data_IF_038128660240
#
_entry.id   IF_038128660240
#
_cell.length_a   1.000
_cell.length_b   1.000
_cell.length_c   1.000
_cell.angle_alpha   90.00
_cell.angle_beta   90.00
_cell.angle_gamma   90.00
#
_symmetry.space_group_name_H-M   'P 1'
#
loop_
_entity.id
_entity.type
_entity.pdbx_description
1 polymer ?
#
# COMPACT_ATOMS: atom_id res chain seq x y z
N UNK A 1 -2.01 1.98 3.59
CA UNK A 1 -3.26 1.90 3.03
C UNK A 1 -3.66 2.89 2.63
N UNK A 2 -3.25 4.24 3.14
CA UNK A 2 -3.75 5.87 2.39
C UNK A 2 -3.27 5.70 0.58
N UNK A 3 -2.45 5.08 0.55
CA UNK A 3 -1.81 5.18 -0.92
C UNK A 3 -2.60 4.84 -1.85
N UNK A 4 -3.23 2.83 -1.30
CA UNK A 4 -4.00 2.31 -2.27
C UNK A 4 -5.59 2.75 -2.16
N UNK A 5 -6.26 3.96 -0.93
CA UNK A 5 -7.73 4.17 -0.81
C UNK A 5 -7.98 4.67 -2.18
N UNK A 6 -7.59 5.15 -2.78
CA UNK A 6 -8.10 6.07 -4.10
C UNK A 6 -8.31 5.48 -5.27
N UNK A 7 -9.10 5.81 -6.20
CA UNK A 7 -9.53 4.83 -7.21
C UNK A 7 -8.18 4.19 -8.46
N UNK A 8 -7.50 6.06 -8.35
CA UNK A 8 -6.39 5.73 -8.91
C UNK A 8 -5.06 6.02 -8.28
N UNK A 9 -4.23 5.50 -8.38
CA UNK A 9 -2.83 5.79 -7.52
C UNK A 9 -1.85 6.11 -8.30
N UNK A 10 -0.66 7.05 -8.54
CA UNK A 10 0.42 7.44 -9.20
C UNK A 10 1.58 7.44 -7.49
N UNK A 11 2.58 7.01 -8.44
CA UNK A 11 4.36 7.31 -7.63
C UNK A 11 5.16 7.69 -8.45
N UNK A 12 5.81 8.68 -8.38
CA UNK A 12 7.16 9.08 -8.92
C UNK A 12 7.94 8.28 -8.95
N UNK A 13 8.83 7.78 -9.73
CA UNK A 13 10.16 6.83 -10.00
C UNK A 13 11.02 7.15 -8.58
N UNK A 14 11.40 7.97 -8.22
CA UNK A 14 11.74 8.45 -7.50
C UNK A 14 11.65 8.66 -5.73
N UNK A 15 10.34 8.00 -5.88
CA UNK A 15 9.61 7.97 -4.33
C UNK A 15 9.99 6.12 -3.95
N UNK A 16 9.36 6.59 -2.40
CA UNK A 16 9.80 5.40 -2.35
C UNK A 16 8.89 5.24 -1.26
N UNK A 17 8.08 4.10 -0.64
CA UNK A 17 7.26 3.51 -0.01
C UNK A 17 7.77 2.51 1.18
N UNK A 18 7.39 2.38 2.00
CA UNK A 18 7.55 1.17 3.19
C UNK A 18 6.97 0.14 3.52
N UNK A 19 6.64 -0.94 3.41
CA UNK A 19 6.10 -1.85 3.87
C UNK A 19 6.31 -2.70 5.34
N UNK A 20 5.82 -2.51 5.79
CA UNK A 20 6.40 -3.28 7.47
C UNK A 20 4.70 -3.68 8.12
N UNK A 21 5.34 -4.44 9.18
CA UNK A 21 4.43 -4.93 10.41
C UNK A 21 3.68 -3.95 10.65
N UNK A 22 2.05 -4.49 11.27
CA UNK A 22 2.00 -3.23 12.56
C UNK A 22 3.12 -3.56 13.38
N UNK A 23 3.66 -2.27 14.33
CA UNK A 23 3.76 -1.34 15.68
C UNK A 23 3.43 -1.68 16.40
N UNK A 24 3.70 -2.03 17.53
CA UNK A 24 3.35 -1.17 18.78
C UNK A 24 4.50 -0.22 19.56
N UNK A 25 4.12 0.53 20.50
CA UNK A 25 4.97 1.50 21.21
C UNK A 25 4.56 1.62 22.52
N UNK A 26 5.02 1.31 24.07
CA UNK A 26 4.67 1.23 25.16
C UNK A 26 4.63 -0.44 25.63
N UNK A 27 4.33 -0.53 26.92
CA UNK A 27 4.49 -2.12 27.99
C UNK A 27 3.25 -2.54 27.19
N UNK A 28 3.48 -3.86 26.99
CA UNK A 28 2.51 -5.20 26.49
C UNK A 28 1.96 -5.96 28.20
N UNK A 29 1.07 -6.03 28.20
CA UNK A 29 0.32 -6.71 29.05
C UNK A 29 -1.11 -7.51 28.73
N UNK A 30 -0.85 -8.52 28.65
CA UNK A 30 -2.01 -9.72 28.17
C UNK A 30 -1.01 -10.10 26.80
N UNK A 31 -0.08 -11.03 26.94
CA UNK A 31 0.63 -10.89 25.56
C UNK A 31 0.42 -11.95 24.77
N UNK A 32 -0.56 -12.77 24.95
CA UNK A 32 -1.35 -13.72 24.19
C UNK A 32 -2.54 -12.94 23.40
N UNK A 33 -3.36 -12.37 24.01
CA UNK A 33 -4.56 -11.57 23.73
C UNK A 33 -4.09 -10.36 23.01
N UNK A 34 -3.11 -9.91 23.20
CA UNK A 34 -2.40 -8.69 22.32
C UNK A 34 -1.79 -9.34 21.32
N UNK A 35 -1.33 -10.07 21.25
CA UNK A 35 -0.55 -11.03 19.59
C UNK A 35 -2.10 -11.25 18.61
N UNK A 36 -2.71 -12.12 19.35
CA UNK A 36 -4.43 -12.23 18.38
C UNK A 36 -4.57 -11.16 18.13
N UNK A 37 -4.71 -9.44 18.50
CA UNK A 37 -5.14 -8.23 18.52
C UNK A 37 -4.16 -8.07 16.98
N UNK A 38 -2.77 -7.99 17.39
CA UNK A 38 -2.27 -7.74 16.43
C UNK A 38 -2.41 -8.64 15.21
N UNK A 39 -2.13 -9.64 15.11
CA UNK A 39 -2.88 -10.57 13.68
C UNK A 39 -4.27 -10.28 12.88
N UNK A 40 -4.89 -9.78 13.98
CA UNK A 40 -6.39 -9.28 13.12
C UNK A 40 -6.32 -8.19 12.64
N UNK A 41 -5.40 -6.94 13.06
CA UNK A 41 -5.07 -5.64 12.46
C UNK A 41 -4.46 -5.96 11.10
N UNK A 42 -3.26 -6.93 11.31
CA UNK A 42 -2.26 -6.67 10.39
C UNK A 42 -3.46 -7.82 9.15
N UNK A 43 -4.10 -8.34 9.36
CA UNK A 43 -4.87 -9.09 8.54
C UNK A 43 -5.52 -7.99 7.54
N UNK A 44 -6.42 -7.26 8.51
CA UNK A 44 -7.63 -6.21 7.86
C UNK A 44 -6.54 -5.05 7.04
N UNK A 45 -5.52 -4.81 7.27
CA UNK A 45 -4.89 -3.95 6.44
C UNK A 45 -4.34 -5.04 5.44
N UNK A 46 -3.90 -6.04 5.21
CA UNK A 46 -3.58 -6.83 4.08
C UNK A 46 -4.68 -6.95 3.07
N UNK A 47 -6.15 -7.56 3.94
CA UNK A 47 -7.45 -7.50 3.02
C UNK A 47 -7.30 -6.09 2.21
N UNK A 48 -7.28 -5.40 3.12
CA UNK A 48 -7.64 -3.41 2.77
C UNK A 48 -6.53 -3.27 1.05
N UNK A 49 -6.16 -4.05 1.79
CA UNK A 49 -4.08 -3.25 0.35
C UNK A 49 -4.69 -4.23 -0.68
N UNK A 50 -4.92 -5.47 -0.89
CA UNK A 50 -4.79 -6.52 -1.63
C UNK A 50 -6.23 -5.98 -2.58
N UNK A 51 -7.43 -5.53 -1.64
CA UNK A 51 -8.72 -5.21 -2.39
C UNK A 51 -8.65 -4.34 -2.99
N UNK A 52 -7.58 -3.30 -2.88
CA UNK A 52 -7.57 -1.83 -3.34
C UNK A 52 -6.68 -1.70 -4.17
N UNK A 53 -5.91 -2.88 -4.74
CA UNK A 53 -4.41 -2.98 -5.52
C UNK A 53 -4.65 -3.99 -6.15
N UNK A 54 -3.38 -4.34 -6.95
CA UNK A 54 -3.28 -5.78 -7.55
C UNK A 54 -2.34 -6.00 -7.12
N UNK A 55 -1.49 -6.00 -5.93
CA UNK A 55 -0.73 -6.54 -5.77
C UNK A 55 -1.41 -7.87 -5.11
N UNK A 56 -0.65 -9.22 -4.99
CA UNK A 56 -1.11 -10.60 -4.18
C UNK A 56 -1.02 -10.61 -2.72
N UNK A 57 -1.74 -11.43 -2.31
CA UNK A 57 -1.65 -11.57 -1.04
C UNK A 57 -0.32 -12.06 -0.66
N UNK A 58 0.36 -12.73 -1.40
CA UNK A 58 1.69 -13.58 -1.56
C UNK A 58 2.62 -12.29 -0.96
N UNK A 59 2.61 -11.61 -2.18
CA UNK A 59 3.92 -10.50 -2.33
C UNK A 59 3.84 -9.56 -1.12
N UNK A 60 2.46 -8.82 -0.99
CA UNK A 60 2.30 -8.28 0.13
C UNK A 60 3.20 -8.94 1.54
N UNK A 61 2.65 -9.71 2.30
CA UNK A 61 3.03 -10.99 2.89
C UNK A 61 4.72 -10.91 2.84
N UNK A 62 5.32 -11.02 1.73
CA UNK A 62 6.67 -10.72 1.50
C UNK A 62 7.42 -10.03 1.76
N UNK A 63 7.06 -8.72 1.34
CA UNK A 63 7.19 -7.41 1.25
C UNK A 63 7.57 -7.36 2.88
N UNK A 64 6.47 -7.19 3.44
CA UNK A 64 5.96 -7.52 5.16
C UNK A 64 7.24 -7.88 5.54
N UNK A 65 7.51 -9.18 5.67
CA UNK A 65 7.80 -9.98 6.41
C UNK A 65 9.19 -10.09 6.20
N UNK A 66 9.94 -9.14 4.91
CA UNK A 66 11.74 -9.04 4.92
C UNK A 66 11.96 -8.63 5.79
N UNK A 67 13.46 -9.49 5.93
CA UNK A 67 14.21 -8.57 6.81
C UNK A 67 15.62 -8.56 6.24
N UNK A 68 16.12 -7.32 6.66
CA UNK A 68 17.69 -6.93 6.08
C UNK A 68 17.51 -5.41 5.37
N UNK A 69 16.35 -5.09 5.24
CA UNK A 69 15.74 -4.07 4.10
C UNK A 69 15.69 -2.64 4.77
N UNK A 70 15.39 -3.12 5.85
CA UNK A 70 15.66 -1.89 7.15
C UNK A 70 16.54 -2.32 8.10
N UNK A 71 17.64 -1.27 8.47
CA UNK A 71 18.46 -1.86 9.24
C UNK A 71 17.93 -2.26 10.37
N UNK A 72 17.20 -1.84 11.18
CA UNK A 72 16.64 -2.17 12.45
C UNK A 72 15.12 -3.09 12.76
N UNK A 73 15.10 -3.55 11.80
CA UNK A 73 13.48 -3.57 11.41
C UNK A 73 12.82 -4.82 10.50
N UNK A 74 11.60 -5.11 10.62
CA UNK A 74 10.71 -6.20 9.46
C UNK A 74 10.32 -4.90 8.40
N UNK A 75 10.62 -5.52 7.01
CA UNK A 75 9.72 -4.72 5.93
C UNK A 75 10.43 -4.51 4.96
N UNK A 76 10.09 -4.06 3.97
CA UNK A 76 10.83 -3.67 2.66
C UNK A 76 10.47 -2.20 2.08
N UNK A 77 11.76 -1.90 1.95
CA UNK A 77 11.55 0.01 0.67
C UNK A 77 11.34 -0.60 -0.59
N UNK A 78 10.30 0.16 -0.85
CA UNK A 78 9.81 -0.14 -2.56
C UNK A 78 9.82 1.08 -3.13
N UNK A 79 10.71 1.09 -4.30
CA UNK A 79 10.78 2.55 -4.97
C UNK A 79 9.51 2.29 -5.76
N UNK A 80 9.38 3.39 -6.33
CA UNK A 80 8.20 4.05 -7.92
C UNK A 80 8.27 2.30 -8.72
N UNK A 81 9.24 2.28 -9.23
CA UNK A 81 9.04 1.34 -10.78
C UNK A 81 8.34 -0.34 -9.51
N UNK A 82 9.03 -0.53 -8.58
CA UNK A 82 8.60 -1.69 -7.67
C UNK A 82 7.32 -1.52 -7.37
N UNK A 83 6.79 -0.75 -7.17
CA UNK A 83 5.71 -0.58 -6.45
C UNK A 83 4.63 -0.57 -7.56
N UNK A 84 4.87 -0.05 -9.10
CA UNK A 84 3.80 -0.27 -9.71
C UNK A 84 4.21 -1.70 -10.40
N UNK A 85 5.33 -2.24 -10.63
CA UNK A 85 5.42 -3.92 -11.10
C UNK A 85 4.77 -4.69 -10.35
N UNK A 86 4.50 -4.41 -8.80
CA UNK A 86 4.32 -5.12 -8.05
C UNK A 86 2.68 -5.00 -7.87
N UNK A 87 1.99 -4.12 -8.74
CA UNK A 87 0.56 -4.09 -8.39
C UNK A 87 0.04 -2.98 -7.18
N UNK A 88 1.41 -2.63 -6.30
CA UNK A 88 0.54 -1.91 -5.41
C UNK A 88 -0.14 -0.32 -5.74
N UNK A 89 0.36 0.51 -6.65
CA UNK A 89 0.36 1.43 -7.25
C UNK A 89 0.16 1.25 -8.81
N UNK A 90 -1.04 2.00 -8.98
CA UNK A 90 -1.67 1.87 -10.39
C UNK A 90 -0.38 2.53 -11.55
N UNK A 91 0.62 3.57 -11.43
CA UNK A 91 1.50 4.26 -12.47
C UNK A 91 2.07 4.78 -11.95
N UNK A 92 3.55 4.74 -12.58
CA UNK A 92 4.33 5.57 -12.74
C UNK A 92 3.65 7.27 -13.01
N UNK A 93 4.33 8.11 -12.24
CA UNK A 93 3.62 9.68 -12.43
C UNK A 93 3.12 10.86 -11.60
N UNK A 94 3.73 12.44 -11.91
CA UNK A 94 3.88 13.45 -11.27
C UNK A 94 2.74 13.50 -10.86
N UNK A 95 2.19 15.04 -10.23
CA UNK A 95 1.19 15.45 -10.07
C UNK A 95 0.28 15.96 -11.13
N UNK A 96 1.18 16.31 -12.43
CA UNK A 96 0.18 16.80 -13.34
C UNK A 96 -0.28 15.70 -14.57
N UNK A 97 0.42 14.54 -14.10
CA UNK A 97 -0.11 12.86 -14.75
C UNK A 97 -1.24 12.94 -13.97
N UNK A 98 -1.37 12.54 -12.77
CA UNK A 98 -2.15 13.05 -11.83
C UNK A 98 -3.71 13.81 -12.13
N UNK A 99 -3.37 14.76 -11.95
CA UNK A 99 -4.78 15.66 -12.61
C UNK A 99 -5.24 15.33 -13.68
N UNK A 100 -3.99 14.87 -15.02
CA UNK A 100 -5.13 14.71 -16.39
C UNK A 100 -5.87 13.36 -16.20
N UNK A 101 -5.19 12.34 -15.19
CA UNK A 101 -5.96 11.20 -15.50
C UNK A 101 -7.22 11.45 -14.46
N UNK A 102 -7.54 12.37 -13.66
CA UNK A 102 -8.63 13.08 -13.04
C UNK A 102 -9.76 13.54 -13.62
N UNK A 103 -9.28 14.18 -14.71
CA UNK A 103 -10.24 15.08 -15.97
C UNK A 103 -10.55 13.73 -16.55
N UNK A 104 -9.66 13.27 -17.16
CA UNK A 104 -10.35 11.94 -17.81
C UNK A 104 -11.47 11.39 -17.03
N UNK A 105 -11.19 11.34 -16.19
CA UNK A 105 -12.02 9.95 -15.32
C UNK A 105 -13.89 11.27 -15.04
N UNK A 106 -13.31 12.27 -14.80
CA UNK A 106 -14.66 13.48 -14.89
C UNK A 106 -15.63 13.03 -15.88
N UNK A 107 -14.60 13.51 -17.19
CA UNK A 107 -15.12 13.01 -18.44
C UNK A 107 -15.75 12.21 -18.85
N UNK A 108 -15.19 11.21 -18.37
CA UNK A 108 -16.38 9.83 -18.76
C UNK A 108 -17.36 9.59 -17.69
N UNK A 109 -17.22 9.55 -16.41
CA UNK A 109 -18.63 10.08 -15.69
C UNK A 109 -19.86 10.75 -16.31
N UNK A 110 -19.15 11.93 -17.09
CA UNK A 110 -20.68 13.15 -17.59
C UNK A 110 -20.59 12.45 -18.62
N UNK A 111 -20.42 11.82 -19.44
CA UNK A 111 -20.39 10.76 -20.93
C UNK A 111 -21.37 10.26 -20.26
N UNK A 112 -21.37 9.54 -19.73
CA UNK A 112 -21.96 8.20 -18.94
C UNK A 112 -23.57 8.56 -18.58
N UNK A 113 -23.71 9.85 -18.35
CA UNK A 113 -25.16 10.39 -18.01
C UNK A 113 -25.99 10.97 -18.82
N UNK A 114 -25.29 10.79 -19.63
CA UNK A 114 -26.24 11.23 -21.28
C UNK A 114 -26.67 10.81 -21.59
#
# INVERSE_FOLDING_TARGET
PLAVSAKKSMIVPTASMMIHPVRMSGVVVGAPATYHYFQRIQEQITDFVTANSRITREQFSNYMMATGQIATDVGTIVYGREAVESGLIDRLGGLHDALECLHRMIARKQGNRG
#
